data_IF_560965910341
#
_entry.id   IF_560965910341
#
_cell.length_a   1.000
_cell.length_b   1.000
_cell.length_c   1.000
_cell.angle_alpha   90.00
_cell.angle_beta   90.00
_cell.angle_gamma   90.00
#
_symmetry.space_group_name_H-M   'P 1'
#
loop_
_entity.id
_entity.type
_entity.pdbx_description
1 polymer ?
#
# COMPACT_ATOMS: atom_id res chain seq x y z
N UNK A 1 9.15 16.82 24.27
CA UNK A 1 10.54 17.07 24.06
C UNK A 1 10.36 17.89 22.47
N UNK A 2 11.25 18.99 22.84
CA UNK A 2 11.46 19.82 21.31
C UNK A 2 12.11 19.37 20.12
N UNK A 3 11.64 18.81 19.22
CA UNK A 3 12.29 18.10 18.26
C UNK A 3 12.09 18.71 16.55
N UNK A 4 13.07 18.88 15.81
CA UNK A 4 13.12 19.45 14.05
C UNK A 4 13.11 18.41 13.76
N UNK A 5 12.80 18.13 12.97
CA UNK A 5 12.15 17.08 12.01
C UNK A 5 11.48 17.78 10.70
N UNK A 6 12.41 17.50 9.57
CA UNK A 6 11.55 17.71 7.99
C UNK A 6 11.52 19.39 8.40
N UNK A 7 12.18 19.41 8.38
CA UNK A 7 12.09 21.40 8.30
C UNK A 7 11.05 21.90 9.60
N UNK A 8 10.35 21.26 10.42
CA UNK A 8 9.70 21.35 11.39
C UNK A 8 9.38 21.73 12.74
N UNK A 9 9.45 22.43 13.65
CA UNK A 9 9.62 21.98 15.29
C UNK A 9 8.83 22.06 15.90
N UNK A 10 8.22 21.29 16.64
CA UNK A 10 7.21 21.04 17.48
C UNK A 10 7.69 20.06 18.74
N UNK A 11 6.73 20.39 19.59
CA UNK A 11 6.86 19.23 20.83
C UNK A 11 6.04 18.32 20.69
N UNK A 12 7.16 17.07 21.07
CA UNK A 12 7.19 15.47 20.77
C UNK A 12 6.74 15.08 22.14
N UNK A 13 6.00 14.58 22.59
CA UNK A 13 5.15 14.16 23.70
C UNK A 13 4.70 12.11 23.73
N UNK A 14 4.77 12.07 24.65
CA UNK A 14 4.52 10.60 25.18
C UNK A 14 5.64 9.84 25.79
N UNK A 15 6.14 8.47 26.25
CA UNK A 15 6.54 7.77 26.54
C UNK A 15 8.02 8.41 25.65
N UNK A 16 9.55 8.16 26.57
CA UNK A 16 10.47 8.98 25.73
C UNK A 16 10.88 8.05 24.74
N UNK A 17 10.99 6.26 25.20
CA UNK A 17 11.53 5.33 23.97
C UNK A 17 10.46 5.15 22.79
N UNK A 18 9.21 5.30 23.34
CA UNK A 18 8.28 5.55 21.92
C UNK A 18 8.65 6.42 21.56
N UNK A 19 9.12 8.08 21.57
CA UNK A 19 9.06 8.88 20.56
C UNK A 19 10.19 8.57 20.05
N UNK A 20 11.04 8.26 20.68
CA UNK A 20 12.85 7.68 20.19
C UNK A 20 12.69 7.47 18.60
N UNK A 21 11.70 5.80 19.01
CA UNK A 21 11.28 4.82 18.00
C UNK A 21 10.73 5.75 16.94
N UNK A 22 9.55 6.33 16.59
CA UNK A 22 8.77 6.96 16.19
C UNK A 22 9.81 8.20 15.38
N UNK A 23 10.05 8.74 15.92
CA UNK A 23 10.87 9.64 15.72
C UNK A 23 12.24 9.45 14.19
N UNK A 24 12.46 8.39 14.41
CA UNK A 24 13.46 7.10 13.72
C UNK A 24 12.85 6.58 13.29
N UNK A 25 11.55 6.62 12.58
CA UNK A 25 10.95 5.43 11.71
C UNK A 25 10.80 5.98 10.40
N UNK A 26 10.78 5.65 8.97
CA UNK A 26 10.95 5.97 7.97
C UNK A 26 9.66 6.60 7.67
N UNK A 27 8.61 6.01 8.12
CA UNK A 27 7.20 6.68 8.04
C UNK A 27 6.99 7.62 8.41
N UNK A 28 7.38 7.99 9.75
CA UNK A 28 7.01 9.15 10.33
C UNK A 28 7.78 10.69 9.64
N UNK A 29 9.08 10.13 9.24
CA UNK A 29 9.99 11.28 8.03
C UNK A 29 9.10 11.19 6.80
N UNK A 30 8.73 10.48 6.63
CA UNK A 30 8.09 10.38 4.68
C UNK A 30 6.83 10.88 4.91
N UNK A 31 5.88 10.78 6.10
CA UNK A 31 4.91 11.19 6.35
C UNK A 31 4.47 13.27 7.18
N UNK A 32 6.25 13.28 7.71
CA UNK A 32 6.34 15.07 7.98
C UNK A 32 7.09 15.68 6.84
N UNK A 33 7.59 14.91 5.82
CA UNK A 33 8.27 15.46 4.42
C UNK A 33 6.95 16.10 3.34
N UNK A 34 5.86 15.19 3.41
CA UNK A 34 5.51 15.54 2.44
C UNK A 34 3.80 16.48 3.02
N UNK A 35 4.12 16.80 4.07
CA UNK A 35 3.27 17.57 4.38
C UNK A 35 3.46 19.07 3.91
N UNK A 36 1.90 19.55 3.54
CA UNK A 36 1.75 20.94 2.69
C UNK A 36 2.19 22.19 4.29
N UNK A 37 3.23 23.01 3.60
CA UNK A 37 3.41 23.70 5.01
C UNK A 37 2.45 24.79 5.76
N UNK A 38 1.15 24.81 4.72
CA UNK A 38 -0.05 25.90 5.76
C UNK A 38 -0.60 24.28 6.97
N UNK A 39 0.09 23.48 7.16
CA UNK A 39 -0.49 22.38 8.42
C UNK A 39 1.09 23.22 9.03
N UNK A 40 0.08 23.93 10.19
CA UNK A 40 1.42 24.37 11.48
C UNK A 40 1.01 23.94 12.52
N UNK A 41 2.17 23.14 13.17
CA UNK A 41 2.27 21.64 14.11
C UNK A 41 2.41 22.76 14.99
N UNK A 42 2.45 22.09 16.58
CA UNK A 42 2.73 22.87 17.77
C UNK A 42 3.42 21.72 18.71
N UNK A 43 2.25 20.54 18.21
CA UNK A 43 2.76 18.99 18.89
C UNK A 43 2.50 18.48 18.36
N UNK A 44 3.14 17.28 18.68
CA UNK A 44 2.60 15.84 18.45
C UNK A 44 2.70 14.23 19.68
N UNK A 45 1.47 13.97 19.79
CA UNK A 45 1.49 12.72 21.13
C UNK A 45 1.86 11.19 20.43
N UNK A 46 2.72 10.95 20.83
CA UNK A 46 2.90 9.50 20.51
C UNK A 46 2.06 9.13 21.49
N UNK A 47 1.01 8.11 21.15
CA UNK A 47 0.12 7.42 22.03
C UNK A 47 0.31 6.01 22.17
N UNK A 48 0.66 5.08 21.14
CA UNK A 48 1.10 3.81 21.13
C UNK A 48 1.51 3.68 19.90
N UNK A 49 2.77 2.45 20.24
CA UNK A 49 3.42 1.88 19.02
C UNK A 49 3.56 0.60 18.96
N UNK A 50 3.32 -0.29 17.49
CA UNK A 50 3.43 -1.48 17.02
C UNK A 50 4.84 -1.98 16.64
N UNK A 51 5.42 -3.42 16.56
CA UNK A 51 6.89 -3.24 16.02
C UNK A 51 6.45 -4.65 15.07
N UNK A 52 6.93 -4.48 14.31
CA UNK A 52 7.16 -5.79 13.25
C UNK A 52 8.38 -6.97 13.88
N UNK A 53 8.82 -7.98 13.34
CA UNK A 53 9.07 -8.94 14.04
C UNK A 53 10.59 -8.56 13.44
N UNK A 54 10.95 -8.06 12.27
CA UNK A 54 12.36 -7.70 12.61
C UNK A 54 12.45 -6.22 13.43
N UNK A 55 11.62 -5.90 14.21
CA UNK A 55 12.11 -4.55 15.36
C UNK A 55 11.29 -3.14 14.86
N UNK A 56 11.28 -3.24 13.33
CA UNK A 56 10.70 -2.21 13.19
C UNK A 56 9.54 -1.55 13.17
N UNK A 57 9.26 -0.40 12.84
CA UNK A 57 8.12 0.14 13.08
C UNK A 57 6.80 -0.45 12.41
N UNK A 58 5.75 -0.91 12.84
CA UNK A 58 4.68 -1.16 12.02
C UNK A 58 3.60 -0.09 12.02
N UNK A 59 3.36 0.16 13.28
CA UNK A 59 2.25 1.46 13.21
C UNK A 59 2.27 2.06 14.36
N UNK A 60 1.82 3.34 14.46
CA UNK A 60 1.84 4.08 15.42
C UNK A 60 0.62 4.51 15.66
N UNK A 61 -0.02 5.03 16.77
CA UNK A 61 -1.18 6.37 17.02
C UNK A 61 -0.73 7.25 17.44
N UNK A 62 -0.68 8.17 16.74
CA UNK A 62 -0.38 9.89 17.13
C UNK A 62 -1.59 10.83 17.15
N UNK A 63 -1.51 11.27 17.95
CA UNK A 63 -2.31 12.74 18.13
C UNK A 63 -0.97 14.07 18.20
N UNK A 64 -1.79 14.84 17.07
CA UNK A 64 -0.91 16.28 16.69
C UNK A 64 -2.28 17.56 16.81
N UNK A 65 -1.60 18.72 17.74
CA UNK A 65 -1.99 20.16 17.80
C UNK A 65 -2.02 20.65 16.53
N UNK A 66 -2.51 20.54 15.65
CA UNK A 66 -2.55 21.07 14.44
C UNK A 66 -3.34 22.48 13.98
N UNK A 67 -2.92 23.43 13.63
CA UNK A 67 -4.33 24.68 12.51
C UNK A 67 -3.78 24.68 11.37
N UNK A 68 -4.67 25.45 10.54
CA UNK A 68 -4.17 26.25 9.30
C UNK A 68 -3.38 27.71 9.60
N UNK A 69 -3.09 28.49 8.52
CA UNK A 69 -2.30 29.59 8.85
C UNK A 69 -3.21 30.80 9.48
N UNK A 70 -4.37 30.55 9.71
CA UNK A 70 -5.24 31.39 10.03
C UNK A 70 -5.54 31.43 11.69
N UNK A 71 -5.26 29.74 12.25
CA UNK A 71 -5.33 29.44 13.35
C UNK A 71 -6.25 28.68 13.76
N UNK A 72 -7.04 28.13 12.48
CA UNK A 72 -8.51 26.86 12.89
C UNK A 72 -7.84 26.10 13.12
N UNK A 73 -8.63 25.30 14.29
CA UNK A 73 -8.37 24.12 14.24
C UNK A 73 -8.47 22.99 13.57
N UNK A 74 -7.58 21.56 13.41
CA UNK A 74 -7.28 20.77 12.64
C UNK A 74 -7.61 19.70 12.97
N UNK A 75 -8.63 18.61 12.78
CA UNK A 75 -8.04 17.15 13.72
C UNK A 75 -6.68 16.29 13.50
N UNK A 76 -5.90 16.47 14.48
CA UNK A 76 -4.64 15.97 14.47
C UNK A 76 -4.87 14.13 14.77
N UNK A 77 -5.80 13.84 14.84
CA UNK A 77 -5.54 12.40 14.97
C UNK A 77 -5.33 11.08 13.47
N UNK A 78 -4.07 10.54 13.96
CA UNK A 78 -3.32 10.17 12.72
C UNK A 78 -3.02 8.39 13.47
N UNK A 79 -3.48 7.85 12.35
CA UNK A 79 -2.42 6.25 12.18
C UNK A 79 -1.79 6.02 11.01
N UNK A 80 -0.48 6.33 11.86
CA UNK A 80 1.05 6.02 11.03
C UNK A 80 1.22 4.82 10.97
N UNK A 81 1.04 4.12 9.32
CA UNK A 81 1.43 3.10 8.72
C UNK A 81 2.12 2.95 8.03
N UNK A 82 2.86 4.22 7.34
CA UNK A 82 3.41 4.56 5.70
C UNK A 82 3.02 3.48 4.57
N UNK A 83 3.32 3.88 3.53
CA UNK A 83 2.95 3.96 2.61
C UNK A 83 3.09 2.42 1.51
N UNK A 84 2.31 2.05 0.91
CA UNK A 84 2.29 0.60 -0.11
C UNK A 84 2.30 0.44 -0.85
N UNK A 85 2.53 -0.42 -2.25
CA UNK A 85 2.70 -0.54 -2.94
C UNK A 85 1.48 -1.60 -3.49
N UNK A 86 0.66 -1.59 -4.93
CA UNK A 86 0.12 -2.94 -4.83
C UNK A 86 0.31 -2.65 -6.76
N UNK A 87 -0.06 -4.49 -7.26
CA UNK A 87 0.16 -4.87 -8.62
C UNK A 87 -1.15 -5.12 -9.29
N UNK A 88 -1.62 -4.50 -10.32
CA UNK A 88 -2.59 -5.24 -11.19
C UNK A 88 -1.70 -5.71 -12.38
N UNK A 89 -1.96 -7.39 -12.31
CA UNK A 89 -1.16 -7.97 -13.18
C UNK A 89 -2.30 -8.72 -13.81
N UNK A 90 -2.19 -8.62 -15.53
CA UNK A 90 -2.67 -8.59 -16.46
C UNK A 90 -2.16 -10.10 -17.37
N UNK A 91 -2.67 -10.99 -17.00
CA UNK A 91 -2.15 -12.10 -18.23
C UNK A 91 -2.93 -12.54 -19.34
N UNK A 92 -2.03 -12.62 -20.56
CA UNK A 92 -3.13 -12.84 -21.67
C UNK A 92 -2.87 -14.18 -22.48
N UNK A 93 -3.88 -15.04 -21.89
CA UNK A 93 -3.80 -16.69 -22.91
C UNK A 93 -3.53 -16.67 -23.78
N UNK A 94 -4.08 -15.55 -25.22
CA UNK A 94 -3.98 -15.31 -26.46
C UNK A 94 -5.63 -15.62 -26.75
N UNK A 95 -6.01 -15.92 -26.05
CA UNK A 95 -7.86 -15.73 -26.22
C UNK A 95 -8.64 -14.36 -25.19
N UNK A 96 -8.25 -14.25 -24.34
CA UNK A 96 -8.94 -13.76 -23.11
C UNK A 96 -7.25 -13.17 -21.95
N UNK A 97 -8.10 -12.52 -21.42
CA UNK A 97 -7.40 -11.37 -20.11
C UNK A 97 -7.70 -12.07 -18.75
N UNK A 98 -7.15 -12.29 -18.14
CA UNK A 98 -6.99 -12.47 -17.21
C UNK A 98 -6.36 -12.12 -15.85
N UNK A 99 -6.98 -11.51 -14.53
CA UNK A 99 -6.29 -10.57 -13.98
C UNK A 99 -5.80 -11.97 -12.19
N UNK A 100 -5.01 -11.73 -11.88
CA UNK A 100 -4.13 -12.03 -10.49
C UNK A 100 -4.69 -11.96 -9.61
N UNK A 101 -5.60 -12.33 -8.92
CA UNK A 101 -5.68 -11.81 -7.49
C UNK A 101 -5.47 -12.84 -6.14
N UNK A 102 -5.24 -12.10 -4.90
CA UNK A 102 -5.32 -13.14 -4.14
C UNK A 102 -6.64 -12.65 -3.02
N UNK A 103 -6.37 -13.88 -2.36
CA UNK A 103 -7.65 -14.30 -0.86
C UNK A 103 -6.86 -13.96 0.33
N UNK A 104 -7.22 -13.30 0.92
CA UNK A 104 -6.79 -13.34 2.32
C UNK A 104 -7.83 -12.82 3.58
N UNK A 105 -7.49 -13.17 4.78
CA UNK A 105 -7.85 -12.74 5.65
C UNK A 105 -7.92 -10.99 6.23
N UNK A 106 -8.76 -10.61 6.16
CA UNK A 106 -9.18 -9.28 6.86
C UNK A 106 -9.31 -8.56 7.90
N UNK A 107 -9.13 -9.62 9.39
CA UNK A 107 -9.55 -9.35 10.23
C UNK A 107 -10.45 -7.58 10.74
N UNK A 108 -9.28 -6.82 10.85
CA UNK A 108 -10.07 -5.69 11.08
C UNK A 108 -11.51 -4.75 10.71
N UNK A 109 -11.37 -5.78 9.53
CA UNK A 109 -12.79 -5.27 8.94
C UNK A 109 -14.03 -6.49 9.10
N UNK A 110 -13.50 -7.44 9.32
CA UNK A 110 -14.59 -8.82 9.58
C UNK A 110 -13.99 -9.71 8.37
N UNK A 111 -13.77 -9.45 7.04
CA UNK A 111 -13.74 -10.67 6.24
C UNK A 111 -12.51 -11.41 6.44
N UNK A 112 -13.23 -12.77 6.04
CA UNK A 112 -11.80 -13.78 5.91
C UNK A 112 -11.61 -13.92 4.61
N UNK A 113 -12.13 -13.83 3.85
CA UNK A 113 -11.59 -14.38 2.40
C UNK A 113 -11.93 -12.89 1.89
N UNK A 114 -11.23 -11.56 1.84
CA UNK A 114 -10.87 -10.39 1.34
C UNK A 114 -10.44 -11.02 -0.67
N UNK A 115 -10.84 -10.77 -1.56
CA UNK A 115 -10.30 -10.70 -2.84
C UNK A 115 -9.87 -9.47 -3.44
N UNK A 116 -8.38 -9.35 -3.15
CA UNK A 116 -7.51 -8.11 -3.20
C UNK A 116 -6.46 -8.27 -4.68
N UNK A 117 -5.86 -7.50 -4.97
CA UNK A 117 -4.80 -7.29 -5.77
C UNK A 117 -3.37 -7.63 -4.98
N UNK A 118 -2.18 -8.07 -5.59
CA UNK A 118 -1.42 -8.21 -4.70
C UNK A 118 -0.78 -6.74 -4.35
N UNK A 119 -0.56 -6.76 -2.83
CA UNK A 119 0.30 -6.06 -2.43
C UNK A 119 0.90 -5.85 -1.06
N UNK A 120 1.46 -4.94 -1.10
CA UNK A 120 2.36 -4.65 0.38
C UNK A 120 3.03 -3.54 0.87
N UNK A 121 3.77 -3.47 2.34
CA UNK A 121 3.93 -2.28 2.74
C UNK A 121 5.27 -1.99 2.13
N UNK A 122 5.84 -1.19 2.14
CA UNK A 122 7.30 -0.44 1.37
C UNK A 122 7.96 -0.58 3.03
N UNK A 123 9.24 -1.36 2.87
CA UNK A 123 10.31 -1.13 3.75
C UNK A 123 11.38 -0.23 3.25
N UNK A 124 12.56 -0.14 4.78
CA UNK A 124 13.03 1.05 4.34
C UNK A 124 14.28 0.72 3.18
N UNK A 125 14.20 -0.36 2.47
CA UNK A 125 14.86 -0.91 1.81
C UNK A 125 15.08 -0.73 0.30
N UNK A 126 14.00 -0.80 -0.14
CA UNK A 126 13.54 -0.76 -1.79
C UNK A 126 13.26 0.55 -2.21
N UNK A 127 13.61 0.15 -4.06
CA UNK A 127 12.50 0.85 -4.41
C UNK A 127 10.96 0.40 -4.73
N UNK A 128 10.08 1.58 -4.95
CA UNK A 128 8.81 0.44 -4.98
C UNK A 128 8.47 -0.46 -6.32
N UNK A 129 9.29 -0.32 -7.29
CA UNK A 129 9.19 -1.43 -8.36
C UNK A 129 10.08 -2.56 -7.81
N UNK A 130 10.72 -2.48 -7.09
CA UNK A 130 11.70 -3.69 -6.50
C UNK A 130 10.32 -4.60 -5.59
N UNK A 131 10.30 -3.75 -4.57
CA UNK A 131 9.54 -3.84 -3.56
C UNK A 131 7.70 -4.40 -4.35
N UNK A 132 7.18 -4.13 -5.06
CA UNK A 132 6.02 -4.44 -5.99
C UNK A 132 6.27 -5.98 -6.37
N UNK A 133 7.38 -5.84 -6.95
CA UNK A 133 7.99 -7.58 -7.28
C UNK A 133 8.30 -8.72 -6.44
N UNK A 134 9.01 -7.82 -5.52
CA UNK A 134 9.02 -8.96 -4.03
C UNK A 134 7.71 -9.45 -3.86
N UNK A 135 6.82 -8.72 -3.12
CA UNK A 135 5.21 -9.17 -3.25
C UNK A 135 4.45 -9.86 -3.63
N UNK A 136 4.49 -9.66 -4.88
CA UNK A 136 4.28 -10.30 -6.39
C UNK A 136 4.68 -11.82 -6.20
N UNK A 137 5.61 -11.73 -6.04
CA UNK A 137 6.73 -13.05 -5.76
C UNK A 137 6.13 -13.81 -4.33
N UNK A 138 5.78 -13.14 -3.39
CA UNK A 138 5.87 -14.01 -2.17
C UNK A 138 4.04 -14.00 -2.16
N UNK A 139 3.24 -13.47 -2.62
CA UNK A 139 1.72 -13.60 -2.50
C UNK A 139 1.22 -14.64 -3.62
N UNK A 140 2.04 -14.46 -4.84
CA UNK A 140 1.48 -15.55 -6.07
C UNK A 140 2.07 -16.63 -6.36
N UNK A 141 3.45 -16.49 -6.68
CA UNK A 141 4.60 -17.34 -6.94
C UNK A 141 4.95 -16.71 -8.36
N UNK A 142 4.52 -16.07 -8.44
CA UNK A 142 4.74 -15.50 -10.23
C UNK A 142 6.09 -14.59 -9.98
N UNK A 143 6.76 -14.46 -10.90
CA UNK A 143 7.97 -13.87 -10.94
C UNK A 143 8.12 -13.15 -12.00
N UNK A 144 7.88 -11.38 -11.78
CA UNK A 144 7.92 -10.56 -12.43
C UNK A 144 9.20 -9.67 -12.81
N UNK A 145 9.10 -9.21 -14.05
CA UNK A 145 10.45 -7.98 -14.51
C UNK A 145 9.87 -7.05 -13.58
N UNK A 146 10.49 -6.17 -12.27
CA UNK A 146 10.44 -4.94 -12.05
C UNK A 146 10.18 -3.96 -13.02
N UNK A 147 11.52 -3.94 -14.22
CA UNK A 147 11.82 -2.82 -14.96
C UNK A 147 10.42 -2.94 -16.16
N UNK A 148 9.49 -3.78 -15.72
CA UNK A 148 8.08 -3.71 -16.78
C UNK A 148 7.04 -3.26 -15.93
N UNK A 149 7.01 -2.61 -14.83
CA UNK A 149 6.21 -2.34 -13.95
C UNK A 149 5.43 -1.07 -14.15
N UNK A 150 4.32 -0.46 -14.82
CA UNK A 150 3.72 0.91 -15.45
C UNK A 150 3.49 1.44 -13.99
N UNK A 151 3.56 2.55 -13.23
CA UNK A 151 2.79 3.13 -12.76
C UNK A 151 1.41 4.09 -12.69
N UNK A 152 0.48 3.34 -12.84
CA UNK A 152 -0.80 4.04 -12.80
C UNK A 152 -0.86 5.10 -11.91
N UNK A 153 -0.94 5.24 -10.77
CA UNK A 153 -1.59 6.07 -10.33
C UNK A 153 -1.17 6.00 -8.45
N UNK A 154 -1.12 7.17 -7.65
CA UNK A 154 -1.35 6.86 -6.53
C UNK A 154 -2.43 7.30 -5.89
N UNK A 155 -3.36 6.61 -4.54
CA UNK A 155 -4.40 7.19 -4.01
C UNK A 155 -4.72 6.85 -2.50
N UNK A 156 -4.40 7.88 -1.17
CA UNK A 156 -4.61 7.73 -0.25
C UNK A 156 -6.33 7.15 0.27
N UNK A 157 -6.24 5.77 0.87
CA UNK A 157 -7.58 4.91 0.82
C UNK A 157 -8.51 5.78 2.03
N UNK A 158 -7.85 6.49 3.18
CA UNK A 158 -8.69 7.14 4.01
C UNK A 158 -7.65 8.02 4.59
N UNK A 159 -7.95 8.80 3.77
CA UNK A 159 -6.80 10.23 4.30
C UNK A 159 -7.40 11.51 5.29
N UNK A 160 -8.84 10.43 6.00
CA UNK A 160 -9.03 11.32 7.24
C UNK A 160 -8.28 10.99 8.43
N UNK A 161 -7.25 9.72 8.43
CA UNK A 161 -7.21 9.33 9.54
C UNK A 161 -5.80 8.34 9.19
N UNK A 162 -5.29 8.32 8.04
CA UNK A 162 -4.63 7.79 8.13
C UNK A 162 -3.44 8.49 7.26
N UNK A 163 -2.28 7.99 7.48
CA UNK A 163 -1.17 8.68 6.75
C UNK A 163 -1.25 8.07 5.23
N UNK A 164 -1.36 6.33 4.84
CA UNK A 164 -0.67 5.78 3.84
C UNK A 164 -1.43 6.13 2.52
N UNK A 165 -0.36 6.36 1.73
CA UNK A 165 -0.31 6.14 0.39
C UNK A 165 0.03 4.93 -0.77
N UNK A 166 -1.10 4.28 -1.45
CA UNK A 166 -0.77 3.26 -2.43
C UNK A 166 -0.58 3.51 -3.53
N UNK A 167 1.21 2.69 -4.07
CA UNK A 167 1.06 3.11 -5.47
C UNK A 167 0.56 2.21 -6.32
N UNK A 168 0.04 2.50 -7.36
CA UNK A 168 -0.78 1.48 -7.79
C UNK A 168 0.16 1.02 -9.13
N UNK A 169 0.63 -0.11 -9.47
CA UNK A 169 1.73 -0.33 -10.55
C UNK A 169 0.75 -1.43 -11.39
N UNK A 170 0.62 -1.48 -12.71
CA UNK A 170 0.15 -2.76 -14.07
C UNK A 170 1.26 -3.54 -14.19
N UNK A 171 1.16 -4.81 -14.68
CA UNK A 171 2.17 -5.41 -15.41
C UNK A 171 1.39 -6.28 -15.89
N UNK A 172 1.94 -6.45 -18.07
CA UNK A 172 1.09 -7.10 -18.80
C UNK A 172 1.88 -8.45 -18.80
N UNK A 173 1.90 -9.64 -19.35
CA UNK A 173 2.23 -10.62 -19.82
C UNK A 173 1.77 -11.54 -20.68
N UNK A 174 2.28 -11.91 -21.61
CA UNK A 174 1.57 -13.40 -22.58
C UNK A 174 2.36 -14.25 -21.74
N UNK A 175 0.78 -15.35 -21.04
CA UNK A 175 1.33 -16.93 -20.47
C UNK A 175 0.33 -17.88 -21.21
N UNK A 176 1.11 -18.81 -21.30
CA UNK A 176 0.16 -19.79 -21.81
C UNK A 176 -1.27 -20.33 -21.07
N UNK A 177 -2.33 -21.04 -21.53
CA UNK A 177 -3.29 -20.91 -21.09
C UNK A 177 -2.98 -22.15 -19.54
N UNK A 178 -2.64 -23.53 -19.97
CA UNK A 178 -1.86 -24.52 -18.76
C UNK A 178 -0.82 -23.90 -17.69
N UNK A 179 -0.27 -22.85 -18.03
CA UNK A 179 0.40 -22.03 -16.83
C UNK A 179 -0.23 -21.32 -16.40
N UNK A 180 -1.09 -20.19 -16.72
CA UNK A 180 -2.15 -19.89 -16.17
C UNK A 180 -3.41 -20.24 -15.23
N UNK A 181 -3.80 -21.54 -15.88
CA UNK A 181 -4.53 -22.41 -15.06
C UNK A 181 -3.74 -22.68 -14.11
N UNK A 182 -2.72 -23.51 -14.03
CA UNK A 182 -1.71 -23.37 -12.53
C UNK A 182 -1.55 -22.81 -11.32
N UNK A 183 -2.08 -21.69 -11.65
CA UNK A 183 -1.96 -20.30 -10.88
C UNK A 183 -3.04 -20.43 -9.64
N UNK A 184 -4.28 -20.76 -10.37
CA UNK A 184 -5.49 -20.49 -9.36
C UNK A 184 -5.34 -21.68 -8.33
N UNK A 185 -5.84 -20.87 -7.03
CA UNK A 185 -5.42 -21.73 -5.88
C UNK A 185 -4.65 -21.77 -5.45
N UNK A 186 -3.59 -21.95 -5.79
CA UNK A 186 -2.31 -21.77 -5.12
C UNK A 186 -2.21 -21.59 -4.21
N UNK A 187 -1.39 -21.94 -3.18
CA UNK A 187 -1.08 -21.29 -1.80
C UNK A 187 -0.10 -20.19 -1.84
N UNK A 188 0.29 -19.22 -0.91
CA UNK A 188 1.70 -18.59 -1.38
C UNK A 188 1.39 -17.54 -0.01
N UNK A 189 2.13 -16.64 0.82
CA UNK A 189 2.33 -16.01 1.58
C UNK A 189 3.55 -16.30 2.41
N UNK A 190 4.07 -15.30 2.89
CA UNK A 190 5.39 -15.48 3.97
C UNK A 190 4.71 -16.08 5.45
N UNK A 191 5.59 -17.50 5.14
CA UNK A 191 5.18 -18.00 6.85
C UNK A 191 5.72 -17.38 7.80
N UNK A 192 6.17 -16.35 7.76
CA UNK A 192 7.30 -15.47 8.62
C UNK A 192 5.38 -14.71 9.15
N UNK A 193 5.00 -13.85 8.52
CA UNK A 193 4.08 -13.07 9.09
C UNK A 193 2.32 -13.38 8.98
N UNK A 194 2.60 -15.11 9.54
CA UNK A 194 1.28 -15.96 9.20
C UNK A 194 0.30 -15.85 8.55
N UNK A 195 0.54 -14.92 6.95
CA UNK A 195 -0.13 -15.00 6.35
C UNK A 195 -1.00 -15.87 5.37
N UNK A 196 -1.94 -16.33 5.50
CA UNK A 196 -2.20 -17.46 4.39
C UNK A 196 -3.38 -16.86 3.45
N UNK A 197 -2.92 -17.04 2.67
CA UNK A 197 -3.26 -16.41 1.05
C UNK A 197 -3.43 -17.64 -0.28
N UNK A 198 -4.11 -17.64 -0.63
CA UNK A 198 -4.27 -18.36 -2.20
C UNK A 198 -4.82 -17.39 -3.19
N UNK A 199 -4.10 -17.42 -4.81
CA UNK A 199 -4.48 -16.97 -5.65
C UNK A 199 -5.56 -17.40 -6.54
N UNK A 200 -6.19 -16.41 -7.09
CA UNK A 200 -7.83 -16.10 -7.64
C UNK A 200 -7.35 -15.57 -9.07
N UNK A 201 -7.60 -16.65 -9.89
CA UNK A 201 -7.96 -15.91 -11.23
C UNK A 201 -9.07 -15.75 -11.76
N UNK A 202 -9.33 -14.53 -11.90
CA UNK A 202 -10.62 -13.72 -12.62
C UNK A 202 -10.73 -13.30 -14.05
N UNK A 203 -11.21 -13.49 -14.84
CA UNK A 203 -11.14 -12.72 -16.46
C UNK A 203 -11.44 -11.16 -16.36
N UNK A 204 -10.55 -10.44 -16.93
CA UNK A 204 -10.60 -8.57 -16.57
C UNK A 204 -11.88 -8.03 -16.69
N UNK A 205 -12.25 -8.24 -17.73
CA UNK A 205 -13.83 -7.82 -17.89
C UNK A 205 -15.25 -8.34 -16.78
N UNK A 206 -14.77 -9.28 -15.91
CA UNK A 206 -15.41 -9.59 -14.69
C UNK A 206 -15.26 -8.84 -13.17
N UNK A 207 -14.13 -8.17 -13.29
CA UNK A 207 -12.89 -8.49 -12.24
C UNK A 207 -13.87 -7.39 -10.97
N UNK A 208 -14.75 -6.41 -11.58
CA UNK A 208 -15.85 -5.65 -10.49
C UNK A 208 -16.88 -5.89 -9.94
N UNK A 209 -16.83 -7.72 -10.24
CA UNK A 209 -18.02 -8.53 -9.57
C UNK A 209 -17.64 -9.47 -8.65
N UNK A 210 -16.05 -9.30 -8.60
CA UNK A 210 -15.51 -10.20 -7.73
C UNK A 210 -14.49 -10.09 -6.59
N UNK A 211 -14.86 -8.57 -6.61
CA UNK A 211 -13.68 -7.79 -5.67
C UNK A 211 -14.53 -6.14 -4.88
N UNK A 212 -14.55 -6.24 -3.72
CA UNK A 212 -14.73 -5.11 -3.26
C UNK A 212 -13.68 -4.24 -2.50
N UNK A 213 -12.61 -4.30 -2.67
CA UNK A 213 -10.88 -4.26 -2.39
C UNK A 213 -10.98 -3.32 -3.19
N UNK A 214 -10.55 -1.76 -2.88
CA UNK A 214 -10.86 -0.36 -3.14
C UNK A 214 -9.22 -0.01 -4.24
N UNK A 215 -7.82 -0.70 -3.88
CA UNK A 215 -6.94 -0.57 -4.96
C UNK A 215 -7.56 -1.92 -6.06
N UNK A 216 -7.98 -2.70 -5.85
CA UNK A 216 -8.21 -3.97 -6.84
C UNK A 216 -9.14 -2.98 -7.91
N UNK A 217 -10.26 -1.85 -7.20
CA UNK A 217 -11.50 -1.22 -8.68
C UNK A 217 -10.73 0.07 -8.89
N UNK A 218 -9.60 0.82 -8.26
CA UNK A 218 -9.26 1.84 -8.97
C UNK A 218 -7.87 1.33 -9.90
N UNK A 219 -7.22 0.26 -9.39
CA UNK A 219 -6.26 -0.14 -10.52
C UNK A 219 -7.11 -0.55 -11.90
N UNK A 220 -8.57 -1.36 -11.78
CA UNK A 220 -9.06 -1.28 -12.77
C UNK A 220 -9.10 0.03 -13.50
N UNK A 221 -9.73 0.65 -12.74
CA UNK A 221 -10.53 1.90 -13.35
C UNK A 221 -8.91 2.71 -14.27
N UNK A 222 -7.88 3.12 -13.75
CA UNK A 222 -6.52 3.58 -14.25
C UNK A 222 -6.10 2.38 -15.36
N UNK A 223 -6.05 1.13 -14.80
CA UNK A 223 -5.62 0.28 -16.24
C UNK A 223 -6.30 0.27 -17.53
N UNK A 224 -7.48 0.29 -17.56
CA UNK A 224 -8.43 1.06 -18.84
C UNK A 224 -7.93 1.89 -18.88
N UNK A 225 -8.28 2.99 -18.14
CA UNK A 225 -7.65 4.78 -19.12
C UNK A 225 -6.78 4.74 -19.36
N UNK A 226 -5.38 3.74 -19.10
CA UNK A 226 -4.20 3.95 -19.78
C UNK A 226 -4.20 2.91 -20.89
N UNK A 227 -4.54 1.85 -20.96
CA UNK A 227 -4.74 1.32 -22.24
C UNK A 227 -5.54 2.03 -23.54
N UNK A 228 -6.36 2.78 -23.10
CA UNK A 228 -7.19 3.62 -23.95
C UNK A 228 -6.49 4.91 -24.53
N UNK A 229 -5.49 5.29 -23.70
CA UNK A 229 -4.50 6.41 -23.67
C UNK A 229 -3.45 6.06 -24.85
N UNK A 230 -2.77 4.93 -24.23
CA UNK A 230 -1.70 3.97 -24.71
C UNK A 230 -2.45 3.67 -26.28
N UNK A 231 -3.59 3.43 -26.89
CA UNK A 231 -3.88 2.93 -28.12
C UNK A 231 -4.47 4.01 -28.85
N UNK A 232 -4.76 5.37 -28.38
CA UNK A 232 -4.69 6.79 -29.03
C UNK A 232 -3.28 7.23 -29.10
N UNK A 233 -2.13 6.97 -29.39
CA UNK A 233 -0.77 7.49 -29.33
C UNK A 233 0.18 6.14 -30.12
N UNK A 234 -0.86 5.38 -30.52
CA UNK A 234 -0.46 3.86 -32.11
C UNK A 234 -1.38 4.41 -33.05
#
# INVERSE_FOLDING_TARGET
MMVTCQNRTFDLRGDAAACAFVLASTQFNTWLGRMDERFVITAIEVQSVDKRFDGGLLFAKLRAEVTDPEGNRIPGSVFLRGDAVAVFIVLHDGTRDWVVLTTQPRFPVGVFESVEIPAGMMDDRGSFAGTAAREVQEETGLVINHERLTLLDEFAPSGGGSDEFIKLYSYEAAMPPGEIAALQGRLAGAHHEHERMSVLLVPLDELPQHTKDIKALLAYGCYHRWRMEGRRSR
#
